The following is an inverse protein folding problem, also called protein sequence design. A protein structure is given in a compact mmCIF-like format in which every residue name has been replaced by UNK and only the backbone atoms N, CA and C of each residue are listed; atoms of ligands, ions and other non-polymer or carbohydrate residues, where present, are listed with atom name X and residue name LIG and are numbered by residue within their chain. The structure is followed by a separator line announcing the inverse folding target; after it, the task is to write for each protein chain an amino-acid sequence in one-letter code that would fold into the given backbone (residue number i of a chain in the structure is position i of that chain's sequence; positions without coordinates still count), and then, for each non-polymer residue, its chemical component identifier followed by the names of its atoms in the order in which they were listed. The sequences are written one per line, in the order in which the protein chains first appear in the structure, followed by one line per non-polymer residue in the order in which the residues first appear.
data_IF_430942065486
#
_entry.id   IF_430942065486
#
_cell.length_a   1.000
_cell.length_b   1.000
_cell.length_c   1.000
_cell.angle_alpha   90.00
_cell.angle_beta   90.00
_cell.angle_gamma   90.00
#
_symmetry.space_group_name_H-M   'P 1'
#
loop_
_entity.id
_entity.type
_entity.pdbx_description
1 polymer ?
#
# COMPACT_ATOMS: atom_id res chain seq x y z
N UNK A 1 7.31 -4.56 16.04
CA UNK A 1 8.52 -3.40 15.76
C UNK A 1 7.76 -2.35 15.68
N UNK A 2 8.39 -0.92 15.89
CA UNK A 2 7.48 0.09 15.67
C UNK A 2 7.57 1.03 14.58
N UNK A 3 6.15 0.47 13.83
CA UNK A 3 5.69 1.01 12.50
C UNK A 3 6.26 2.43 11.71
N UNK A 4 5.72 3.41 12.81
CA UNK A 4 6.36 5.11 12.04
C UNK A 4 7.86 4.77 12.13
N UNK A 5 8.52 4.18 12.63
CA UNK A 5 10.11 4.36 12.95
C UNK A 5 10.68 3.43 11.75
N UNK A 6 9.77 2.27 11.43
CA UNK A 6 10.06 1.58 9.66
C UNK A 6 9.38 2.57 8.66
N UNK A 7 8.82 3.28 8.98
CA UNK A 7 7.74 3.79 7.34
C UNK A 7 8.71 5.13 7.31
N UNK A 8 9.74 5.97 8.44
CA UNK A 8 10.10 6.81 8.17
C UNK A 8 11.64 6.63 7.68
N UNK A 9 11.81 5.40 7.77
CA UNK A 9 12.96 4.89 7.10
C UNK A 9 13.45 4.89 5.72
N UNK A 10 14.80 5.84 5.52
CA UNK A 10 15.15 6.56 3.56
C UNK A 10 15.20 5.66 2.92
N UNK A 11 15.24 4.28 3.44
CA UNK A 11 15.13 2.96 2.51
C UNK A 11 13.77 2.10 2.18
N UNK A 12 13.10 3.02 2.67
CA UNK A 12 11.38 2.06 2.93
C UNK A 12 10.94 2.51 1.26
N UNK A 13 10.78 1.54 0.33
CA UNK A 13 9.98 2.30 -0.75
C UNK A 13 8.00 1.29 -1.17
N UNK A 14 7.58 0.57 -0.21
CA UNK A 14 6.84 0.31 -0.39
C UNK A 14 6.16 -0.39 0.91
N UNK A 15 4.70 0.12 1.47
CA UNK A 15 4.02 -0.57 2.25
C UNK A 15 3.17 -1.49 1.95
N UNK A 16 3.13 -3.17 2.23
CA UNK A 16 2.00 -4.02 1.48
C UNK A 16 1.10 -3.80 3.47
N UNK A 17 0.23 -3.25 2.71
CA UNK A 17 -1.15 -2.95 4.51
C UNK A 17 -2.75 -4.10 3.80
N UNK A 18 -3.14 -4.43 4.84
CA UNK A 18 -4.60 -4.79 4.64
C UNK A 18 -5.43 -3.33 4.69
N UNK A 19 -4.94 -2.36 4.93
CA UNK A 19 -6.00 -0.68 4.27
C UNK A 19 -6.73 -0.18 5.80
N UNK A 20 -6.10 -0.55 6.99
CA UNK A 20 -6.09 0.07 7.75
C UNK A 20 -6.01 1.83 8.41
N UNK A 21 -6.96 2.24 9.01
CA UNK A 21 -6.59 3.91 8.54
C UNK A 21 -5.28 4.13 9.43
N UNK A 22 -5.10 4.06 10.48
CA UNK A 22 -3.68 4.51 11.23
C UNK A 22 -2.83 3.92 10.17
N UNK A 23 -2.63 2.77 10.12
CA UNK A 23 -1.26 2.58 9.30
C UNK A 23 -0.87 2.94 7.98
N UNK A 24 -2.17 3.34 6.93
CA UNK A 24 -2.00 3.95 5.72
C UNK A 24 -1.55 5.49 6.00
N UNK A 25 -2.49 5.99 6.86
CA UNK A 25 -2.16 7.59 7.47
C UNK A 25 -0.60 7.62 7.75
N UNK A 26 0.18 6.82 8.41
CA UNK A 26 1.37 6.78 8.58
C UNK A 26 2.27 6.55 7.52
N UNK A 27 1.75 5.81 6.34
CA UNK A 27 2.69 5.25 5.37
C UNK A 27 2.54 6.82 4.45
N UNK A 28 1.33 7.08 4.44
CA UNK A 28 0.50 8.52 3.51
C UNK A 28 1.63 10.09 4.56
N UNK A 29 1.93 10.58 5.25
CA UNK A 29 2.58 10.86 6.30
C UNK A 29 4.24 10.97 5.87
N UNK A 30 4.76 9.77 5.21
CA UNK A 30 5.97 9.55 5.22
C UNK A 30 6.23 9.34 3.47
N UNK A 31 5.20 10.08 2.63
CA UNK A 31 5.38 9.20 1.51
C UNK A 31 5.32 7.63 1.07
N UNK A 32 5.39 7.10 1.79
CA UNK A 32 5.75 5.78 1.38
C UNK A 32 3.95 5.35 0.56
N UNK A 33 4.51 5.04 -0.59
CA UNK A 33 3.30 4.19 -1.84
C UNK A 33 2.96 2.69 -0.75
N UNK A 34 1.47 2.01 -1.74
CA UNK A 34 1.27 0.89 -0.70
C UNK A 34 0.43 0.22 -1.64
N UNK A 35 0.52 -1.29 -1.09
CA UNK A 35 -0.28 -2.35 -2.21
C UNK A 35 -1.26 -2.47 -0.64
N UNK A 36 -2.61 -2.15 -1.27
CA UNK A 36 -3.76 -2.69 -0.43
C UNK A 36 -4.36 -3.77 -0.65
N UNK A 37 -4.30 -4.75 0.45
CA UNK A 37 -4.84 -5.70 -0.04
C UNK A 37 -5.98 -6.12 1.54
N UNK A 38 -7.10 -5.42 1.57
CA UNK A 38 -8.47 -5.23 2.37
C UNK A 38 -9.06 -6.89 2.61
N UNK A 39 -9.19 -6.97 4.06
CA UNK A 39 -9.59 -8.25 4.38
C UNK A 39 -10.96 -7.78 4.67
N UNK A 40 -11.66 -6.92 5.59
CA UNK A 40 -12.85 -6.87 6.64
C UNK A 40 -13.35 -5.05 6.10
N UNK A 41 -15.04 -5.05 6.30
CA UNK A 41 -15.04 -4.16 6.81
C UNK A 41 -14.68 -2.18 6.23
N UNK A 42 -14.06 -1.56 6.95
CA UNK A 42 -13.89 -0.34 5.91
C UNK A 42 -12.60 0.20 5.53
N UNK A 43 -11.74 -1.35 5.60
CA UNK A 43 -10.43 -1.53 4.78
C UNK A 43 -10.63 -1.56 2.97
N UNK A 44 -11.44 -1.54 2.71
CA UNK A 44 -11.93 -1.11 1.16
C UNK A 44 -12.23 -0.59 0.82
N UNK A 45 -12.76 0.55 1.24
CA UNK A 45 -13.50 2.02 1.34
C UNK A 45 -12.19 2.54 1.47
N UNK A 46 -11.50 2.52 2.20
CA UNK A 46 -9.90 3.35 2.45
C UNK A 46 -8.79 3.21 1.22
N UNK A 47 -8.38 1.59 1.12
CA UNK A 47 -7.44 1.46 -0.40
C UNK A 47 -8.45 1.85 -1.39
N UNK A 48 -9.36 1.84 -1.74
CA UNK A 48 -10.44 2.16 -2.65
C UNK A 48 -10.00 4.12 -3.12
N UNK A 49 -9.98 4.63 -1.55
CA UNK A 49 -9.95 5.96 -1.80
C UNK A 49 -8.28 6.36 -2.10
N UNK A 50 -7.28 5.90 -1.63
CA UNK A 50 -6.13 5.67 -2.15
C UNK A 50 -5.77 5.06 -3.22
N UNK A 51 -5.91 4.80 -3.97
CA UNK A 51 -6.07 3.56 -5.40
C UNK A 51 -6.67 4.89 -6.29
N UNK A 52 -7.76 5.65 -6.10
CA UNK A 52 -7.92 6.77 -6.48
C UNK A 52 -7.37 8.25 -6.40
N UNK A 53 -6.42 7.83 -5.40
CA UNK A 53 -5.53 9.03 -5.59
C UNK A 53 -4.21 8.67 -5.95
N UNK A 54 -3.88 7.78 -6.44
CA UNK A 54 -2.82 6.93 -7.00
C UNK A 54 -1.38 6.49 -6.24
N UNK A 55 -2.00 7.02 -4.99
CA UNK A 55 -0.97 6.61 -3.43
C UNK A 55 -0.88 4.57 -3.28
N UNK A 56 -2.02 3.76 -3.91
CA UNK A 56 -2.13 2.78 -3.42
C UNK A 56 -2.59 1.67 -4.73
N UNK A 57 -1.84 0.67 -5.04
CA UNK A 57 -2.53 -0.36 -6.10
C UNK A 57 -3.30 -1.28 -4.97
N UNK A 58 -4.63 -1.78 -5.39
CA UNK A 58 -5.23 -2.63 -4.80
C UNK A 58 -5.10 -3.97 -5.43
N UNK A 59 -4.89 -5.08 -4.53
CA UNK A 59 -4.82 -6.67 -4.82
C UNK A 59 -6.32 -7.42 -3.73
N UNK A 60 -7.32 -8.12 -4.51
CA UNK A 60 -8.34 -8.64 -3.52
C UNK A 60 -7.61 -10.11 -3.04
N UNK A 61 -7.32 -10.48 -1.74
CA UNK A 61 -6.70 -11.72 -1.49
C UNK A 61 -7.62 -13.03 -1.50
N UNK A 62 -8.98 -12.86 -2.42
CA UNK A 62 -9.70 -13.68 -3.18
C UNK A 62 -8.60 -14.50 -4.83
N UNK A 63 -8.18 -13.67 -4.93
CA UNK A 63 -7.74 -13.47 -6.17
C UNK A 63 -6.22 -13.21 -6.42
N UNK A 64 -5.34 -12.72 -5.45
CA UNK A 64 -3.93 -12.64 -5.26
C UNK A 64 -3.55 -13.93 -6.25
N UNK A 65 -2.84 -13.66 -6.79
CA UNK A 65 -1.41 -14.83 -7.09
C UNK A 65 -0.32 -14.35 -7.20
N UNK A 66 1.24 -14.91 -7.42
CA UNK A 66 2.17 -14.63 -7.20
C UNK A 66 2.68 -13.75 -8.30
N UNK A 67 2.12 -13.62 -9.58
CA UNK A 67 2.36 -12.55 -10.81
C UNK A 67 1.55 -11.63 -10.48
N UNK A 68 0.35 -11.60 -9.67
CA UNK A 68 -0.48 -10.60 -9.19
C UNK A 68 0.59 -9.53 -8.41
N UNK A 69 1.12 -9.95 -7.75
CA UNK A 69 1.86 -9.39 -6.36
C UNK A 69 2.78 -9.17 -7.00
N UNK A 70 4.36 -9.83 -7.93
CA UNK A 70 5.14 -9.04 -8.54
C UNK A 70 5.19 -8.12 -9.28
N UNK A 71 3.28 -7.90 -10.35
CA UNK A 71 3.48 -6.80 -10.83
C UNK A 71 2.68 -6.14 -10.17
N UNK A 72 1.92 -5.71 -9.27
CA UNK A 72 1.89 -5.08 -8.38
C UNK A 72 2.81 -4.01 -7.90
N UNK A 73 4.03 -4.92 -6.84
CA UNK A 73 5.51 -4.39 -6.53
C UNK A 73 6.06 -3.48 -7.61
N UNK A 74 6.33 -4.43 -8.93
CA UNK A 74 6.80 -3.70 -9.59
C UNK A 74 6.66 -2.37 -10.13
N UNK A 75 5.12 -2.09 -10.06
CA UNK A 75 4.42 -1.30 -10.73
C UNK A 75 4.65 0.13 -9.60
N UNK A 76 4.62 -0.30 -8.20
CA UNK A 76 4.78 0.57 -6.96
C UNK A 76 6.52 0.64 -7.21
N UNK A 77 7.33 -0.06 -7.60
CA UNK A 77 8.65 0.16 -7.51
C UNK A 77 9.30 1.18 -8.74
N UNK A 78 8.72 1.21 -9.51
CA UNK A 78 8.84 1.71 -11.12
C UNK A 78 8.33 2.50 -11.69
N UNK A 79 7.28 2.84 -11.39
CA UNK A 79 6.23 3.78 -12.12
C UNK A 79 6.36 5.22 -11.10
N UNK A 80 6.96 5.89 -11.83
CA UNK A 80 6.56 7.27 -11.21
C UNK A 80 5.69 8.91 -10.47
N UNK A 81 4.76 7.30 -10.63
CA UNK A 81 3.18 7.72 -10.72
C UNK A 81 2.94 7.56 -9.12
N UNK A 82 3.82 6.87 -8.37
CA UNK A 82 3.47 5.68 -6.99
C UNK A 82 4.62 6.26 -6.23
N UNK A 83 5.55 7.99 -6.29
CA UNK A 83 6.91 8.28 -5.82
C UNK A 83 6.16 9.68 -6.01
#
# INVERSE_FOLDING_TARGET
MPQIKILKHPNIRAFITHGGLMGTQEAIAYGVPMIGIPLFADQFTNVDKYVAKNIAIRLDIQTITEERMDAALNAILRNPLYR
#
